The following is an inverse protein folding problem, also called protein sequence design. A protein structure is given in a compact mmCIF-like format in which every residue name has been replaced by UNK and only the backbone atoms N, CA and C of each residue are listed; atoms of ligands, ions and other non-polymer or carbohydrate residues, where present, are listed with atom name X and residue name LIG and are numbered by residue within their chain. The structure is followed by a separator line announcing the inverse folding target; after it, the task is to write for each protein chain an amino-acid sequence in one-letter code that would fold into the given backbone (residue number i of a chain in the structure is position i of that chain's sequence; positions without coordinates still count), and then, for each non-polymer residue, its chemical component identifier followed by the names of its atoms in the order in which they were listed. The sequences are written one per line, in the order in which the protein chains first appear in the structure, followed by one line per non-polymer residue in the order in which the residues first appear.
data_IF_262470816059
#
_entry.id   IF_262470816059
#
_cell.length_a   1.000
_cell.length_b   1.000
_cell.length_c   1.000
_cell.angle_alpha   90.00
_cell.angle_beta   90.00
_cell.angle_gamma   90.00
#
_symmetry.space_group_name_H-M   'P 1'
#
loop_
_entity.id
_entity.type
_entity.pdbx_description
1 polymer ?
#
# COMPACT_ATOMS: atom_id res chain seq x y z
N UNK A 1 -50.18 -18.07 1.84
CA UNK A 1 -48.96 -18.52 2.18
C UNK A 1 -48.76 -18.48 0.36
N UNK A 2 -49.08 -18.55 -0.88
CA UNK A 2 -48.43 -18.62 -1.92
C UNK A 2 -47.37 -17.55 -2.30
N UNK A 3 -48.33 -16.35 -2.32
CA UNK A 3 -47.36 -15.04 -2.56
C UNK A 3 -46.27 -15.24 -1.60
N UNK A 4 -46.44 -15.42 -0.53
CA UNK A 4 -45.05 -15.13 0.68
C UNK A 4 -43.99 -15.99 -0.02
N UNK A 5 -44.34 -17.52 -0.58
CA UNK A 5 -43.41 -18.33 -1.01
C UNK A 5 -42.70 -17.74 -2.26
N UNK A 6 -43.36 -17.00 -3.29
CA UNK A 6 -42.82 -16.31 -4.57
C UNK A 6 -42.04 -15.44 -3.85
N UNK A 7 -42.51 -14.06 -2.93
CA UNK A 7 -41.69 -13.30 -2.41
C UNK A 7 -40.56 -13.43 -2.11
N UNK A 8 -40.01 -14.84 -1.17
CA UNK A 8 -38.79 -15.58 -0.89
C UNK A 8 -37.97 -15.39 -1.89
N UNK A 9 -38.59 -16.00 -2.99
CA UNK A 9 -38.17 -17.05 -4.21
C UNK A 9 -37.17 -15.90 -4.70
N UNK A 10 -38.20 -14.91 -5.48
CA UNK A 10 -37.81 -13.56 -5.88
C UNK A 10 -36.67 -12.85 -4.89
N UNK A 11 -37.01 -12.42 -3.80
CA UNK A 11 -35.76 -11.88 -2.93
C UNK A 11 -34.91 -12.82 -2.97
N UNK A 12 -34.25 -14.10 -3.12
CA UNK A 12 -32.93 -14.53 -2.87
C UNK A 12 -32.41 -14.53 -4.64
N UNK A 13 -33.71 -14.84 -5.12
CA UNK A 13 -33.01 -14.42 -6.86
C UNK A 13 -32.45 -13.24 -6.91
N UNK A 14 -32.95 -12.02 -6.40
CA UNK A 14 -32.69 -10.74 -6.62
C UNK A 14 -31.65 -9.99 -5.94
N UNK A 15 -30.99 -10.82 -5.15
CA UNK A 15 -29.92 -10.45 -3.86
C UNK A 15 -29.01 -11.46 -4.90
N UNK A 16 -28.76 -12.44 -5.28
CA UNK A 16 -27.86 -13.59 -5.81
C UNK A 16 -27.75 -12.96 -7.51
N UNK A 17 -28.56 -12.46 -8.07
CA UNK A 17 -28.10 -11.25 -9.34
C UNK A 17 -28.06 -10.28 -9.07
N UNK A 18 -27.95 -9.48 -7.48
CA UNK A 18 -27.37 -8.07 -7.54
C UNK A 18 -26.01 -8.16 -7.66
N UNK A 19 -25.31 -8.72 -7.44
CA UNK A 19 -23.92 -9.04 -7.37
C UNK A 19 -23.47 -8.73 -8.89
N UNK A 20 -24.57 -9.04 -10.03
CA UNK A 20 -24.00 -8.81 -11.38
C UNK A 20 -25.05 -7.94 -12.07
N UNK A 21 -25.85 -6.88 -11.21
CA UNK A 21 -26.48 -5.66 -11.26
C UNK A 21 -28.09 -5.80 -12.42
N UNK A 22 -27.86 -7.23 -12.28
CA UNK A 22 -29.13 -7.24 -13.23
C UNK A 22 -30.53 -7.56 -11.85
N UNK A 23 -29.97 -8.04 -10.58
CA UNK A 23 -30.73 -8.18 -9.74
C UNK A 23 -31.96 -7.29 -8.96
N UNK A 24 -31.50 -5.57 -9.51
CA UNK A 24 -32.32 -4.50 -9.01
C UNK A 24 -34.20 -5.07 -9.17
N UNK A 25 -34.00 -5.56 -10.50
CA UNK A 25 -35.87 -5.46 -10.98
C UNK A 25 -36.67 -6.67 -10.31
N UNK A 26 -35.60 -7.54 -10.15
CA UNK A 26 -36.15 -8.91 -9.34
C UNK A 26 -36.58 -9.00 -8.05
N UNK A 27 -35.10 -7.83 -7.22
CA UNK A 27 -35.46 -7.19 -5.79
C UNK A 27 -36.70 -6.18 -5.53
N UNK A 28 -36.44 -5.17 -6.84
CA UNK A 28 -37.88 -4.34 -6.62
C UNK A 28 -39.05 -4.68 -6.62
N UNK A 29 -39.43 -5.78 -7.65
CA UNK A 29 -40.73 -6.70 -7.41
C UNK A 29 -40.54 -7.30 -6.15
N UNK A 30 -40.13 -7.99 -5.48
CA UNK A 30 -39.87 -8.55 -4.21
C UNK A 30 -40.20 -7.82 -3.18
N UNK A 31 -39.55 -6.63 -2.95
CA UNK A 31 -39.91 -5.38 -2.20
C UNK A 31 -41.20 -5.17 -2.17
N UNK A 32 -41.71 -4.95 -3.32
CA UNK A 32 -43.32 -4.84 -3.15
C UNK A 32 -44.35 -5.28 -2.62
N UNK A 33 -44.21 -6.82 -3.05
CA UNK A 33 -44.35 -8.13 -2.38
C UNK A 33 -44.05 -7.85 -1.25
N UNK A 34 -43.64 -7.89 -0.39
CA UNK A 34 -42.91 -8.21 0.59
C UNK A 34 -43.74 -7.08 1.29
N UNK A 35 -43.80 -5.88 1.53
CA UNK A 35 -44.20 -4.26 1.84
C UNK A 35 -46.33 -5.17 1.80
N UNK A 36 -46.83 -5.51 0.55
CA UNK A 36 -47.94 -6.10 0.68
C UNK A 36 -48.63 -6.87 1.62
N UNK A 37 -47.58 -8.46 1.43
CA UNK A 37 -47.65 -9.03 2.70
C UNK A 37 -47.92 -8.70 3.77
N UNK A 38 -46.31 -7.83 4.45
CA UNK A 38 -46.63 -7.15 5.75
C UNK A 38 -47.52 -6.33 6.03
N UNK A 39 -48.11 -5.47 5.34
CA UNK A 39 -50.03 -5.30 5.66
C UNK A 39 -50.69 -5.85 6.05
N UNK A 40 -50.52 -6.74 5.19
CA UNK A 40 -51.91 -7.99 5.54
C UNK A 40 -51.20 -9.22 6.92
N UNK A 41 -50.35 -9.69 7.10
CA UNK A 41 -49.76 -10.28 7.96
C UNK A 41 -48.02 -10.32 8.12
N UNK A 42 -48.21 -9.39 9.57
CA UNK A 42 -47.21 -9.16 9.86
C UNK A 42 -46.24 -10.77 10.56
N UNK A 43 -45.52 -10.93 9.88
CA UNK A 43 -44.54 -12.57 10.20
C UNK A 43 -43.17 -11.97 10.47
N UNK A 44 -42.63 -12.59 10.99
CA UNK A 44 -40.93 -12.52 10.40
C UNK A 44 -40.38 -12.94 9.39
N UNK A 45 -40.70 -14.16 8.61
CA UNK A 45 -40.95 -14.28 7.19
C UNK A 45 -41.13 -13.39 6.35
N UNK A 46 -41.76 -12.31 6.62
CA UNK A 46 -42.19 -11.23 5.34
C UNK A 46 -41.05 -10.75 5.46
N UNK A 47 -40.74 -9.71 7.01
CA UNK A 47 -39.88 -8.65 7.29
C UNK A 47 -38.33 -9.35 7.05
N UNK A 48 -38.11 -11.11 6.81
CA UNK A 48 -36.78 -10.85 6.38
C UNK A 48 -36.80 -11.15 4.71
N UNK A 49 -37.66 -11.71 3.81
CA UNK A 49 -37.91 -11.28 2.57
C UNK A 49 -37.84 -9.71 2.37
N UNK A 50 -38.66 -8.69 3.17
CA UNK A 50 -38.65 -7.25 3.07
C UNK A 50 -36.86 -6.86 2.89
N UNK A 51 -36.09 -7.05 3.83
CA UNK A 51 -34.83 -7.27 4.07
C UNK A 51 -33.76 -7.31 2.98
N UNK A 52 -34.26 -8.37 2.83
CA UNK A 52 -33.61 -9.28 1.36
C UNK A 52 -33.68 -8.31 0.37
N UNK A 53 -34.75 -8.06 0.15
CA UNK A 53 -34.84 -7.97 -1.52
C UNK A 53 -34.33 -5.73 -0.89
N UNK A 54 -34.67 -5.27 0.02
CA UNK A 54 -33.79 -3.98 -0.18
C UNK A 54 -32.43 -4.02 0.07
N UNK A 55 -31.38 -5.26 0.27
CA UNK A 55 -29.84 -5.22 0.27
C UNK A 55 -30.09 -5.72 -1.10
N UNK A 56 -30.73 -6.07 -2.10
CA UNK A 56 -30.77 -6.67 -3.37
C UNK A 56 -30.71 -5.16 -4.47
N UNK A 57 -31.28 -4.26 -3.91
CA UNK A 57 -31.96 -2.87 -4.67
C UNK A 57 -30.35 -1.99 -4.34
N UNK A 58 -29.93 -1.95 -2.83
CA UNK A 58 -28.92 -1.07 -2.50
C UNK A 58 -28.19 -1.54 -3.29
N UNK A 59 -27.59 -3.17 -3.13
CA UNK A 59 -26.32 -3.42 -3.74
C UNK A 59 -25.77 -2.56 -5.32
N UNK A 60 -26.55 -2.49 -5.99
CA UNK A 60 -26.54 -2.30 -7.49
C UNK A 60 -26.19 -0.70 -7.55
N UNK A 61 -27.00 -0.44 -6.59
CA UNK A 61 -26.83 1.60 -6.37
C UNK A 61 -25.39 1.53 -5.64
N UNK A 62 -25.24 1.13 -4.45
CA UNK A 62 -23.43 1.24 -4.36
C UNK A 62 -22.61 0.91 -4.95
N UNK A 63 -22.68 -0.39 -5.88
CA UNK A 63 -22.02 -0.65 -6.91
C UNK A 63 -21.65 0.76 -7.94
N UNK A 64 -22.76 0.85 -8.65
CA UNK A 64 -22.70 1.97 -9.18
C UNK A 64 -22.38 3.34 -8.95
N UNK A 65 -22.60 3.89 -7.63
CA UNK A 65 -22.03 5.07 -6.83
C UNK A 65 -20.57 4.73 -6.80
N UNK A 66 -19.79 4.03 -6.55
CA UNK A 66 -18.49 3.14 -6.27
C UNK A 66 -17.63 3.27 -7.84
N UNK A 67 -18.40 3.40 -8.81
CA UNK A 67 -18.17 3.40 -10.72
C UNK A 67 -17.67 4.86 -10.53
N UNK A 68 -19.04 5.25 -10.72
CA UNK A 68 -19.23 6.28 -10.93
C UNK A 68 -19.27 7.70 -10.30
N UNK A 69 -19.90 7.81 -9.17
CA UNK A 69 -20.00 8.46 -8.46
C UNK A 69 -21.33 8.84 -8.73
N UNK A 70 -21.70 10.28 -8.44
CA UNK A 70 -22.73 10.74 -8.71
C UNK A 70 -23.43 11.54 -10.32
N UNK A 71 -21.59 10.99 -10.92
CA UNK A 71 -21.49 11.52 -12.46
C UNK A 71 -22.33 9.95 -13.38
N UNK A 72 -22.79 10.81 -14.39
CA UNK A 72 -23.50 9.88 -15.92
C UNK A 72 -22.34 9.03 -16.00
N UNK A 73 -22.67 7.48 -16.66
CA UNK A 73 -21.81 6.83 -17.06
C UNK A 73 -20.93 7.08 -18.51
N UNK A 74 -19.47 7.30 -18.45
CA UNK A 74 -19.22 7.45 -19.28
C UNK A 74 -17.55 6.48 -19.14
N UNK A 75 -17.11 6.53 -20.64
CA UNK A 75 -16.21 5.79 -21.61
C UNK A 75 -14.73 6.26 -20.80
N UNK A 76 -14.08 5.38 -19.74
CA UNK A 76 -12.75 5.25 -19.48
C UNK A 76 -11.75 5.07 -20.42
N UNK A 77 -12.01 4.65 -21.80
CA UNK A 77 -11.22 4.42 -22.83
C UNK A 77 -10.75 3.21 -22.92
N UNK A 78 -11.48 2.14 -22.36
CA UNK A 78 -11.32 0.84 -22.33
C UNK A 78 -12.41 0.37 -22.88
N UNK A 79 -13.18 0.26 -24.26
CA UNK A 79 -13.78 0.06 -24.91
C UNK A 79 -15.02 -0.73 -24.03
N UNK A 80 -15.41 -0.81 -22.84
CA UNK A 80 -16.38 -1.36 -21.95
C UNK A 80 -17.68 -0.72 -22.29
N UNK A 81 -18.83 -1.13 -22.71
CA UNK A 81 -20.52 -1.28 -22.28
C UNK A 81 -20.75 -0.98 -20.66
N UNK A 82 -20.92 0.24 -20.44
CA UNK A 82 -21.26 0.82 -19.21
C UNK A 82 -21.44 -0.58 -17.47
N UNK A 83 -22.31 -1.57 -18.03
CA UNK A 83 -22.39 -2.35 -17.13
C UNK A 83 -21.12 -3.32 -17.06
N UNK A 84 -20.22 -3.78 -17.55
CA UNK A 84 -19.08 -4.48 -18.05
C UNK A 84 -17.93 -3.61 -17.33
N UNK A 85 -17.67 -1.94 -17.35
CA UNK A 85 -16.85 -1.13 -16.37
C UNK A 85 -17.45 -1.26 -15.04
N UNK A 86 -18.75 -1.39 -14.44
CA UNK A 86 -18.87 -1.19 -13.24
C UNK A 86 -18.45 -2.49 -12.15
N UNK A 87 -18.97 -3.62 -13.11
CA UNK A 87 -18.65 -4.84 -12.88
C UNK A 87 -16.79 -5.34 -12.39
N UNK A 88 -15.94 -4.49 -13.84
CA UNK A 88 -14.74 -4.69 -13.73
C UNK A 88 -14.34 -4.15 -12.83
N UNK A 89 -14.44 -2.53 -12.51
CA UNK A 89 -14.05 -1.60 -11.25
C UNK A 89 -14.43 -2.40 -9.62
N UNK A 90 -15.77 -2.65 -9.33
CA UNK A 90 -16.30 -3.13 -8.35
C UNK A 90 -15.33 -4.02 -8.07
N UNK A 91 -14.87 -5.30 -8.71
CA UNK A 91 -14.63 -6.14 -8.47
C UNK A 91 -13.05 -6.53 -8.39
N UNK A 92 -12.43 -5.76 -9.00
CA UNK A 92 -10.71 -5.34 -8.85
C UNK A 92 -10.46 -4.67 -7.76
N UNK A 93 -11.54 -3.55 -7.36
CA UNK A 93 -11.18 -3.08 -6.24
C UNK A 93 -11.57 -3.93 -4.92
N UNK A 94 -12.55 -5.51 -4.74
CA UNK A 94 -12.18 -6.40 -4.14
C UNK A 94 -11.19 -7.05 -4.22
N UNK A 95 -10.29 -6.78 -4.63
CA UNK A 95 -8.92 -7.37 -5.44
C UNK A 95 -9.22 -9.09 -6.14
N UNK A 96 -10.66 -9.09 -6.95
CA UNK A 96 -10.17 -10.10 -7.90
C UNK A 96 -9.37 -9.60 -9.11
N UNK A 97 -9.35 -10.92 -9.22
CA UNK A 97 -8.48 -10.50 -10.52
C UNK A 97 -9.56 -10.63 -12.04
N UNK A 98 -9.64 -9.36 -12.56
CA UNK A 98 -10.87 -9.26 -13.95
C UNK A 98 -9.92 -9.32 -15.20
N UNK A 99 -9.27 -9.40 -15.16
CA UNK A 99 -8.32 -9.32 -16.35
C UNK A 99 -8.91 -10.23 -17.75
N UNK A 100 -9.71 -11.15 -17.25
CA UNK A 100 -10.42 -12.19 -18.45
C UNK A 100 -11.26 -11.08 -19.04
N UNK A 101 -11.75 -10.36 -18.23
CA UNK A 101 -12.88 -9.31 -19.30
C UNK A 101 -12.29 -8.44 -20.57
N UNK A 102 -11.20 -8.07 -19.41
CA UNK A 102 -10.08 -7.28 -21.05
C UNK A 102 -9.98 -8.16 -21.75
N UNK A 103 -11.17 -7.80 -23.14
CA UNK A 103 -10.88 -8.62 -24.73
C UNK A 103 -9.62 -7.96 -24.89
N UNK A 104 -8.52 -8.87 -24.87
CA UNK A 104 -7.09 -8.67 -25.90
C UNK A 104 -7.18 -7.33 -27.18
N UNK A 105 -7.06 -6.15 -26.67
CA UNK A 105 -6.64 -4.93 -27.59
C UNK A 105 -5.93 -5.56 -28.65
N UNK A 106 -5.74 -6.32 -29.26
CA UNK A 106 -5.05 -6.80 -30.75
C UNK A 106 -5.31 -6.21 -32.17
N UNK A 107 -6.68 -5.67 -31.79
CA UNK A 107 -7.17 -5.10 -33.19
C UNK A 107 -6.96 -3.91 -33.51
N UNK A 108 -6.50 -2.74 -32.61
CA UNK A 108 -6.51 -1.14 -32.91
C UNK A 108 -5.27 -1.09 -33.91
N UNK A 109 -3.81 -1.62 -33.87
CA UNK A 109 -2.66 -1.23 -34.20
C UNK A 109 -2.87 -1.55 -35.73
N UNK A 110 -3.84 -2.56 -36.27
CA UNK A 110 -3.58 -3.14 -37.50
C UNK A 110 -4.59 -2.21 -38.46
N UNK A 111 -5.10 -1.37 -38.00
CA UNK A 111 -6.50 -0.41 -38.74
C UNK A 111 -5.49 0.83 -38.87
N UNK A 112 -4.59 1.53 -37.55
CA UNK A 112 -3.73 2.80 -38.25
C UNK A 112 -2.49 2.47 -38.79
N UNK A 113 -2.12 1.31 -38.88
CA UNK A 113 -0.94 0.86 -40.13
C UNK A 113 -1.02 0.98 -41.21
N UNK A 114 -2.60 0.73 -41.32
CA UNK A 114 -3.24 0.88 -42.99
C UNK A 114 -4.06 2.48 -43.36
N UNK A 115 -3.87 2.90 -42.36
CA UNK A 115 -4.11 4.70 -42.72
C UNK A 115 -2.95 5.51 -43.11
N UNK A 116 -1.71 5.44 -42.95
CA UNK A 116 -0.75 6.40 -42.53
C UNK A 116 -0.14 5.65 -44.35
N UNK A 117 -0.42 5.34 -44.81
CA UNK A 117 -0.19 5.13 -47.20
C UNK A 117 -0.75 6.01 -47.68
N UNK A 118 -1.15 7.25 -47.77
CA UNK A 118 -1.53 8.40 -48.18
C UNK A 118 -2.21 9.49 -47.88
N UNK A 119 -1.04 10.36 -48.05
CA UNK A 119 -0.89 12.00 -48.07
C UNK A 119 -0.27 12.59 -47.59
N UNK A 120 0.15 13.63 -49.27
CA UNK A 120 1.31 14.90 -49.12
C UNK A 120 0.58 15.85 -48.50
N UNK A 121 1.82 16.59 -48.06
CA UNK A 121 1.28 18.14 -47.65
C UNK A 121 0.69 18.28 -46.48
N UNK A 122 0.31 19.25 -45.04
CA UNK A 122 0.16 19.92 -44.84
C UNK A 122 0.59 20.06 -43.02
N UNK A 123 1.32 21.01 -42.55
CA UNK A 123 2.20 21.46 -40.89
C UNK A 123 0.87 21.64 -40.43
N UNK A 124 0.81 20.49 -38.98
CA UNK A 124 0.32 21.20 -37.78
C UNK A 124 1.10 20.50 -36.88
N UNK A 125 1.38 21.18 -35.71
CA UNK A 125 1.94 20.41 -34.27
C UNK A 125 0.83 19.64 -33.52
N UNK A 126 1.58 18.65 -32.88
CA UNK A 126 0.99 17.89 -31.27
C UNK A 126 0.98 16.19 -32.00
N UNK A 127 2.36 15.82 -31.42
CA UNK A 127 2.07 14.24 -30.71
C UNK A 127 3.07 14.52 -29.57
N UNK A 128 2.95 14.24 -28.01
CA UNK A 128 3.07 12.79 -27.79
C UNK A 128 3.87 11.87 -27.86
N UNK A 129 5.38 12.07 -27.00
CA UNK A 129 6.28 11.02 -26.62
C UNK A 129 5.97 9.81 -26.15
N UNK A 130 4.99 8.75 -26.89
CA UNK A 130 4.70 7.31 -26.37
C UNK A 130 6.11 6.84 -25.35
N UNK A 131 6.08 6.59 -24.54
CA UNK A 131 7.32 5.68 -23.75
C UNK A 131 6.66 4.59 -23.12
N UNK A 132 6.63 3.35 -24.04
CA UNK A 132 6.36 2.19 -23.60
C UNK A 132 7.11 1.61 -22.20
N UNK A 133 6.57 0.42 -21.23
CA UNK A 133 7.32 -0.17 -20.51
C UNK A 133 8.28 -0.14 -19.56
N UNK A 134 7.72 -0.52 -18.19
CA UNK A 134 8.95 -0.53 -17.30
C UNK A 134 9.62 0.07 -16.30
N UNK A 135 9.16 0.91 -15.46
CA UNK A 135 10.30 1.33 -14.38
C UNK A 135 9.62 0.15 -13.28
N UNK A 136 10.99 -0.67 -12.83
CA UNK A 136 10.66 -1.57 -11.53
C UNK A 136 11.07 -0.73 -10.86
N UNK A 137 10.18 -0.46 -9.58
CA UNK A 137 10.86 0.05 -8.87
C UNK A 137 11.46 -0.35 -7.64
N UNK A 138 12.64 -0.07 -7.25
CA UNK A 138 13.73 -1.25 -6.53
C UNK A 138 13.32 -1.48 -5.19
N UNK A 139 12.68 -2.71 -5.00
CA UNK A 139 12.91 -3.42 -4.10
C UNK A 139 14.78 -4.05 -4.19
N UNK A 140 15.39 -3.63 -2.60
CA UNK A 140 16.35 -3.97 -2.70
C UNK A 140 16.71 -5.14 -1.27
N UNK A 141 15.98 -6.13 -2.20
CA UNK A 141 16.60 -7.28 -1.65
C UNK A 141 17.53 -7.75 -1.09
N UNK A 142 18.13 -8.21 0.04
CA UNK A 142 19.73 -8.44 0.07
C UNK A 142 19.50 -9.67 0.89
N UNK A 143 20.06 -10.84 0.76
CA UNK A 143 20.29 -12.17 1.39
C UNK A 143 21.66 -12.64 1.75
N UNK A 144 22.12 -13.28 2.54
CA UNK A 144 22.91 -14.15 3.11
C UNK A 144 23.49 -15.00 2.23
N UNK A 145 24.02 -14.37 1.05
CA UNK A 145 24.47 -15.89 0.14
C UNK A 145 25.48 -16.29 -0.22
N UNK A 146 25.35 -17.85 0.40
CA UNK A 146 26.65 -18.39 -0.39
C UNK A 146 26.91 -18.32 -1.68
N UNK A 147 27.95 -18.95 -2.38
CA UNK A 147 28.22 -18.69 -3.17
C UNK A 147 27.31 -19.10 -4.89
N UNK A 148 26.84 -18.52 -5.54
CA UNK A 148 26.97 -18.52 -6.83
C UNK A 148 26.06 -17.62 -8.07
N UNK A 149 26.81 -16.98 -8.41
CA UNK A 149 26.44 -15.98 -9.88
C UNK A 149 25.25 -15.84 -10.01
N UNK A 150 24.64 -14.38 -9.61
CA UNK A 150 24.43 -13.04 -10.45
C UNK A 150 25.00 -11.78 -10.21
N UNK A 151 26.29 -12.12 -10.32
CA UNK A 151 27.27 -10.73 -10.51
C UNK A 151 27.06 -9.63 -11.11
N UNK A 152 26.40 -8.73 -9.87
CA UNK A 152 26.89 -7.38 -10.95
C UNK A 152 27.93 -7.21 -11.37
N UNK A 153 28.86 -6.72 -12.02
CA UNK A 153 29.79 -6.37 -12.42
C UNK A 153 30.54 -5.20 -11.81
N UNK A 154 31.66 -5.72 -10.74
CA UNK A 154 31.75 -4.99 -9.38
C UNK A 154 33.11 -4.37 -10.25
N UNK A 155 33.58 -4.89 -11.45
CA UNK A 155 34.86 -3.85 -12.00
C UNK A 155 34.56 -2.69 -12.27
N UNK A 156 32.96 -2.02 -11.93
CA UNK A 156 32.53 -0.67 -13.03
C UNK A 156 32.43 0.04 -11.50
N UNK A 157 32.73 0.03 -10.45
CA UNK A 157 33.05 0.86 -8.96
C UNK A 157 34.24 1.34 -8.64
N UNK A 158 34.73 1.95 -8.26
CA UNK A 158 36.10 2.29 -7.90
C UNK A 158 35.77 1.98 -5.72
N UNK A 159 36.15 0.97 -5.33
CA UNK A 159 36.20 0.11 -4.09
C UNK A 159 36.84 1.79 -2.73
N UNK A 160 36.78 2.92 -3.48
CA UNK A 160 36.78 4.31 -2.84
C UNK A 160 35.52 4.68 -2.31
N UNK A 161 34.46 4.36 -3.47
CA UNK A 161 32.79 4.58 -2.39
C UNK A 161 32.81 4.42 -1.23
N UNK A 162 33.60 3.45 -0.81
CA UNK A 162 33.68 3.06 0.91
C UNK A 162 34.89 3.79 1.39
N UNK A 163 35.02 5.04 1.66
CA UNK A 163 35.88 5.35 2.17
C UNK A 163 36.51 4.68 3.10
N UNK A 164 37.80 3.99 3.58
CA UNK A 164 38.49 3.11 4.65
C UNK A 164 38.39 4.19 5.97
N UNK A 165 37.38 3.32 6.64
CA UNK A 165 36.69 3.39 7.92
C UNK A 165 38.09 3.53 9.01
N UNK A 166 39.14 4.72 8.50
CA UNK A 166 40.53 4.75 9.50
C UNK A 166 39.36 5.94 10.88
N UNK A 167 38.72 6.15 10.84
CA UNK A 167 37.83 7.82 11.49
C UNK A 167 36.90 7.19 12.65
N UNK A 168 36.17 6.06 12.75
CA UNK A 168 35.18 5.60 13.53
C UNK A 168 35.59 4.55 14.20
N UNK A 169 37.32 3.91 14.47
CA UNK A 169 37.36 2.90 15.43
C UNK A 169 37.02 3.61 16.84
N UNK A 170 35.80 4.01 16.96
CA UNK A 170 35.53 3.29 18.69
C UNK A 170 34.97 2.04 18.37
N UNK A 171 35.74 1.04 18.75
CA UNK A 171 36.01 -0.50 18.96
C UNK A 171 34.47 -0.65 19.98
N UNK A 172 33.29 -0.89 19.25
CA UNK A 172 32.51 -1.72 19.99
C UNK A 172 32.83 -2.99 19.67
N UNK A 173 33.56 -3.46 20.54
CA UNK A 173 34.40 -5.03 20.35
C UNK A 173 32.93 -5.99 20.83
N UNK A 174 31.70 -5.67 20.53
CA UNK A 174 31.02 -6.69 20.57
C UNK A 174 29.81 -6.62 19.66
N UNK A 175 29.47 -6.46 18.75
CA UNK A 175 28.69 -6.34 17.46
C UNK A 175 27.46 -7.65 18.04
N UNK A 176 26.72 -7.04 18.75
CA UNK A 176 25.16 -8.30 19.48
C UNK A 176 24.78 -9.15 18.32
N UNK A 177 25.56 -10.20 18.66
CA UNK A 177 24.79 -11.63 17.98
C UNK A 177 23.83 -12.32 18.68
N UNK A 178 22.38 -11.42 18.62
CA UNK A 178 21.43 -12.25 19.01
C UNK A 178 21.47 -13.29 18.63
N UNK A 179 21.33 -14.13 19.02
CA UNK A 179 20.89 -15.97 18.86
C UNK A 179 19.16 -16.44 18.91
N UNK A 180 18.62 -15.38 19.45
CA UNK A 180 17.22 -15.31 19.18
C UNK A 180 16.59 -14.79 18.33
N UNK A 181 14.99 -15.48 18.05
CA UNK A 181 14.09 -14.89 17.00
C UNK A 181 12.64 -14.06 17.87
N UNK A 182 13.00 -13.03 17.05
CA UNK A 182 12.07 -12.18 18.11
C UNK A 182 10.19 -13.06 18.00
N UNK A 183 9.59 -12.32 18.99
CA UNK A 183 8.65 -12.68 18.98
C UNK A 183 7.73 -11.99 17.94
N UNK A 184 7.13 -12.34 16.60
CA UNK A 184 6.15 -12.04 15.87
C UNK A 184 4.39 -12.94 16.05
N UNK A 185 3.82 -11.82 16.48
CA UNK A 185 2.25 -12.49 15.95
C UNK A 185 1.46 -12.04 15.14
N UNK A 186 1.99 -12.19 13.63
CA UNK A 186 1.65 -11.80 12.24
C UNK A 186 0.09 -12.23 11.86
N UNK A 187 -0.58 -13.08 12.77
CA UNK A 187 -1.93 -13.40 12.69
C UNK A 187 -2.99 -12.41 13.79
N UNK A 188 -2.07 -11.41 14.38
CA UNK A 188 -2.74 -10.45 15.37
C UNK A 188 -4.18 -9.14 14.53
N UNK A 189 -5.03 -9.43 15.36
CA UNK A 189 -6.42 -8.82 14.06
C UNK A 189 -5.71 -7.48 13.99
N UNK A 190 -5.67 -6.57 12.88
CA UNK A 190 -5.62 -5.24 12.78
C UNK A 190 -6.58 -4.76 11.80
N UNK A 191 -7.39 -4.31 11.91
CA UNK A 191 -8.10 -3.13 10.64
C UNK A 191 -8.38 -1.62 10.26
N UNK A 192 -8.74 -1.25 9.45
CA UNK A 192 -8.58 0.00 9.39
C UNK A 192 -9.28 1.13 7.94
N UNK A 193 -9.55 2.32 8.23
CA UNK A 193 -10.10 2.58 6.85
C UNK A 193 -8.46 2.96 5.92
N UNK A 194 -8.56 2.72 4.85
CA UNK A 194 -7.57 3.70 3.87
C UNK A 194 -7.86 4.77 2.85
N UNK A 195 -7.16 5.73 2.28
CA UNK A 195 -7.69 6.37 1.86
C UNK A 195 -7.93 5.98 0.16
N UNK A 196 -8.69 6.12 -0.58
CA UNK A 196 -8.46 5.68 -2.29
C UNK A 196 -7.46 5.97 -2.61
N UNK A 197 -7.20 4.95 -3.67
CA UNK A 197 -5.74 4.08 -4.47
C UNK A 197 -4.78 4.50 -3.18
N UNK A 198 -4.94 3.81 -2.19
CA UNK A 198 -3.68 3.53 -1.25
C UNK A 198 -4.19 1.41 -0.83
N UNK A 199 -3.07 1.01 -1.03
CA UNK A 199 -3.12 -0.33 -0.98
C UNK A 199 -2.55 -1.27 0.33
N UNK A 200 -2.77 -1.73 1.31
CA UNK A 200 -1.78 -2.38 1.77
C UNK A 200 -1.21 -3.65 1.32
N UNK A 201 0.25 -3.47 0.87
CA UNK A 201 1.00 -4.87 0.52
C UNK A 201 1.64 -5.93 1.19
N UNK A 202 1.74 -5.65 2.53
CA UNK A 202 2.10 -6.41 3.94
C UNK A 202 1.27 -5.52 5.03
N UNK A 203 1.10 -6.32 6.24
CA UNK A 203 0.84 -6.04 7.65
C UNK A 203 2.16 -7.51 8.53
N UNK A 204 2.71 -6.45 9.69
CA UNK A 204 3.14 -7.32 10.38
C UNK A 204 2.78 -6.92 11.91
N UNK A 205 3.32 -7.82 12.70
CA UNK A 205 3.16 -7.45 14.42
C UNK A 205 4.39 -7.73 14.85
N UNK A 206 5.14 -6.57 15.41
CA UNK A 206 6.78 -6.74 15.91
C UNK A 206 6.16 -6.73 17.19
N UNK A 207 6.95 -7.36 18.33
CA UNK A 207 6.66 -7.50 19.53
C UNK A 207 8.64 -7.78 20.11
N UNK A 208 8.48 -6.69 20.98
CA UNK A 208 10.04 -6.77 21.95
C UNK A 208 10.00 -6.63 22.92
N UNK A 209 10.57 -6.71 23.67
CA UNK A 209 11.13 -6.79 25.41
C UNK A 209 10.06 -5.41 26.06
N UNK A 210 10.36 -4.43 25.00
CA UNK A 210 9.92 -3.03 25.48
C UNK A 210 8.84 -2.08 24.46
N UNK A 211 8.48 -3.15 23.45
CA UNK A 211 7.23 -2.48 22.32
C UNK A 211 6.45 -3.66 21.84
N UNK A 212 5.20 -3.02 21.34
CA UNK A 212 4.61 -4.11 20.46
C UNK A 212 3.96 -2.65 19.64
N UNK A 213 4.40 -3.34 18.05
CA UNK A 213 4.68 -2.39 17.14
C UNK A 213 3.66 -3.14 16.00
N UNK A 214 2.79 -2.41 15.27
CA UNK A 214 1.89 -2.63 14.05
C UNK A 214 2.77 -2.20 13.01
N UNK A 215 3.03 -2.69 11.70
CA UNK A 215 3.69 -2.14 11.22
C UNK A 215 2.90 -2.53 9.34
N UNK A 216 2.80 -1.55 8.88
CA UNK A 216 2.44 -1.25 7.45
C UNK A 216 3.00 -1.09 6.52
N UNK A 217 3.02 -1.74 5.52
CA UNK A 217 3.62 -1.48 4.06
C UNK A 217 2.55 -1.76 3.20
N UNK A 218 2.79 -0.28 2.92
CA UNK A 218 1.65 0.60 2.08
C UNK A 218 2.11 0.95 0.68
N UNK A 219 1.11 1.06 -0.55
CA UNK A 219 1.44 1.33 -1.36
C UNK A 219 0.33 2.50 -2.03
N UNK A 220 1.40 3.57 -2.23
CA UNK A 220 0.40 4.99 -3.12
C UNK A 220 0.65 4.10 -4.74
N UNK A 221 -0.91 4.43 -5.10
CA UNK A 221 -1.55 4.23 -6.36
C UNK A 221 -2.70 4.96 -6.48
N UNK A 222 -2.51 6.47 -6.17
CA UNK A 222 -3.52 7.70 -6.33
C UNK A 222 -3.28 7.90 -7.52
N UNK A 223 -2.42 8.19 -8.38
CA UNK A 223 -2.13 8.76 -10.01
C UNK A 223 -1.36 10.20 -9.36
N UNK A 224 -1.11 10.08 -7.60
CA UNK A 224 -0.88 11.27 -7.48
C UNK A 224 0.34 11.34 -6.30
N UNK A 225 1.60 12.41 -5.90
CA UNK A 225 2.33 12.71 -4.92
C UNK A 225 1.23 13.05 -3.55
N UNK A 226 1.97 12.55 -2.88
CA UNK A 226 1.26 12.35 -1.30
C UNK A 226 2.01 11.95 0.17
N UNK A 227 1.35 12.90 1.02
CA UNK A 227 1.74 12.82 2.24
C UNK A 227 0.52 11.86 2.73
N UNK A 228 1.33 10.89 3.90
CA UNK A 228 0.21 10.06 4.54
C UNK A 228 0.49 10.12 6.02
N UNK A 229 -0.82 10.77 6.86
CA UNK A 229 -0.86 10.50 8.42
C UNK A 229 -1.72 9.38 8.52
N UNK A 230 -0.74 8.44 9.51
CA UNK A 230 -1.51 7.26 10.11
C UNK A 230 -1.41 7.58 11.92
N UNK A 231 -2.76 7.58 12.02
CA UNK A 231 -3.24 7.10 13.65
C UNK A 231 -3.42 5.44 13.90
N UNK A 232 -2.51 5.00 14.49
CA UNK A 232 -2.72 3.38 15.17
C UNK A 232 -3.62 3.79 16.67
N UNK A 233 -4.43 3.26 16.98
CA UNK A 233 -5.32 2.76 18.01
C UNK A 233 -5.02 1.48 18.49
N UNK A 234 -4.41 1.19 19.79
CA UNK A 234 -4.24 -0.36 20.64
C UNK A 234 -5.58 -0.24 21.48
N UNK A 235 -6.08 -1.61 21.10
CA UNK A 235 -7.09 -1.66 22.11
C UNK A 235 -7.18 -3.41 22.67
N UNK A 236 -7.94 -2.89 23.85
CA UNK A 236 -7.78 -3.98 24.75
C UNK A 236 -9.28 -5.34 24.25
N UNK A 237 -9.67 -6.58 24.62
CA UNK A 237 -10.22 -7.74 24.25
C UNK A 237 -11.87 -7.49 24.39
N UNK A 238 -12.33 -5.87 24.82
CA UNK A 238 -13.50 -5.67 24.64
C UNK A 238 -13.63 -4.06 23.90
N UNK A 239 -12.51 -4.07 23.32
CA UNK A 239 -12.45 -3.05 22.23
C UNK A 239 -12.19 -2.34 22.41
N UNK A 240 -12.27 -1.65 24.07
CA UNK A 240 -11.53 -0.08 24.52
C UNK A 240 -10.37 0.41 23.78
N UNK A 241 -10.08 1.87 23.39
CA UNK A 241 -8.92 2.12 23.44
C UNK A 241 -7.87 1.96 24.90
N UNK A 242 -6.21 1.87 24.74
CA UNK A 242 -5.25 1.86 25.69
C UNK A 242 -4.93 2.86 25.65
N UNK A 243 -4.26 2.87 23.99
CA UNK A 243 -3.07 4.24 23.57
C UNK A 243 -3.32 3.99 21.94
N UNK A 244 -2.37 5.45 21.53
CA UNK A 244 -2.62 5.69 20.27
C UNK A 244 -0.98 6.41 19.63
N UNK A 245 -1.07 5.93 18.72
CA UNK A 245 0.43 6.04 18.09
C UNK A 245 0.24 7.06 16.69
N UNK A 246 0.85 8.05 16.62
CA UNK A 246 0.70 8.72 15.43
C UNK A 246 1.95 9.14 14.43
N UNK A 247 1.65 8.64 12.96
CA UNK A 247 2.85 9.00 12.31
C UNK A 247 2.76 9.63 11.20
N UNK A 248 3.64 9.90 10.28
CA UNK A 248 3.71 10.33 9.21
C UNK A 248 4.16 9.63 7.72
N UNK A 249 4.36 9.81 6.70
CA UNK A 249 5.11 9.84 5.51
C UNK A 249 4.93 11.11 4.81
N UNK A 250 6.28 12.15 4.91
CA UNK A 250 6.00 12.90 4.09
C UNK A 250 5.89 13.41 2.69
N UNK A 251 6.35 12.31 1.77
CA UNK A 251 6.56 12.52 0.39
C UNK A 251 6.53 10.84 -0.59
N UNK A 252 5.30 10.66 -0.96
CA UNK A 252 5.23 9.14 -1.65
C UNK A 252 5.07 9.45 -2.64
N UNK A 253 6.12 8.67 -3.65
CA UNK A 253 5.28 9.13 -5.34
C UNK A 253 4.31 8.02 -5.43
N UNK A 254 3.98 8.34 -6.48
CA UNK A 254 2.27 7.12 -7.27
C UNK A 254 3.50 5.69 -7.33
N UNK A 255 3.10 4.74 -7.30
CA UNK A 255 3.59 3.32 -7.41
C UNK A 255 4.66 3.26 -5.85
N UNK A 256 5.03 4.06 -5.04
CA UNK A 256 6.32 3.71 -4.43
C UNK A 256 5.07 3.19 -3.37
N UNK A 257 6.64 2.00 -2.15
CA UNK A 257 6.06 1.48 -1.65
C UNK A 257 6.86 2.43 -0.35
N UNK A 258 5.94 2.41 0.73
CA UNK A 258 6.42 3.14 2.29
C UNK A 258 6.12 2.16 3.41
N UNK A 259 6.68 2.70 4.43
CA UNK A 259 6.42 1.93 5.46
C UNK A 259 5.95 3.14 6.87
N UNK A 260 4.81 2.59 7.53
CA UNK A 260 4.43 3.24 8.84
C UNK A 260 4.32 2.15 9.71
N UNK A 261 5.14 2.71 10.93
CA UNK A 261 5.30 1.72 11.99
C UNK A 261 4.94 2.45 13.27
N UNK A 262 3.17 1.58 14.12
CA UNK A 262 2.57 2.06 14.98
C UNK A 262 3.94 1.65 15.87
N UNK A 263 4.16 2.79 17.06
CA UNK A 263 5.17 2.53 18.34
C UNK A 263 3.81 2.72 19.89
N UNK A 264 4.00 1.14 20.84
CA UNK A 264 3.78 1.62 21.96
C UNK A 264 4.61 0.58 22.87
N UNK A 265 4.72 1.52 23.89
CA UNK A 265 5.85 0.78 25.02
C UNK A 265 4.58 0.12 26.03
N UNK A 266 5.10 -1.26 25.95
CA UNK A 266 4.58 -1.92 27.03
C UNK A 266 4.44 -1.04 28.69
N UNK A 267 5.27 -0.05 28.97
CA UNK A 267 5.51 0.30 30.04
C UNK A 267 3.96 1.31 30.11
N UNK A 268 4.12 2.35 29.18
CA UNK A 268 2.80 3.04 29.29
C UNK A 268 1.50 2.27 29.15
N UNK A 269 2.03 1.00 28.62
CA UNK A 269 0.33 0.08 28.32
C UNK A 269 0.63 -0.63 29.81
N UNK A 270 0.89 -0.35 30.96
CA UNK A 270 0.93 -1.00 32.30
C UNK A 270 1.39 -2.61 31.97
N UNK A 271 2.09 -2.98 31.19
CA UNK A 271 2.71 -4.70 30.75
C UNK A 271 1.52 -5.20 30.50
N UNK A 272 0.20 -4.40 29.81
CA UNK A 272 -1.06 -4.98 29.40
C UNK A 272 -0.53 -5.44 27.45
N UNK A 273 -0.51 -6.12 27.21
CA UNK A 273 -0.40 -6.60 25.62
C UNK A 273 -1.60 -6.11 24.93
N UNK A 274 -1.71 -5.37 23.69
CA UNK A 274 -2.86 -4.91 22.99
C UNK A 274 -3.51 -6.08 22.94
N UNK A 275 -5.02 -6.89 22.66
CA UNK A 275 -5.39 -7.68 21.90
C UNK A 275 -6.04 -7.31 20.50
N UNK A 276 -5.64 -5.95 20.04
CA UNK A 276 -5.97 -5.94 18.62
C UNK A 276 -5.64 -4.40 18.25
N UNK A 277 -5.31 -4.06 16.72
CA UNK A 277 -4.93 -2.97 16.40
C UNK A 277 -5.80 -2.05 15.83
N UNK A 278 -6.46 -0.96 15.61
CA UNK A 278 -6.72 -0.42 15.00
C UNK A 278 -5.97 0.80 14.14
N UNK A 279 -6.38 1.25 12.89
CA UNK A 279 -5.16 1.99 12.21
C UNK A 279 -6.51 3.10 11.35
N UNK A 280 -5.85 4.11 11.54
CA UNK A 280 -7.03 5.78 10.91
C UNK A 280 -5.45 5.92 9.78
N UNK A 281 -5.75 5.95 8.12
CA UNK A 281 -4.81 6.67 7.04
C UNK A 281 -5.58 7.65 6.89
N UNK A 282 -5.03 8.72 6.86
CA UNK A 282 -4.95 10.18 6.02
C UNK A 282 -4.18 10.36 4.74
N UNK A 283 -4.62 10.80 3.73
CA UNK A 283 -3.39 11.13 3.32
C UNK A 283 -3.73 13.18 2.30
N UNK A 284 -2.74 13.59 2.27
CA UNK A 284 -2.78 14.86 1.98
C UNK A 284 -1.83 15.49 0.60
N UNK A 285 -1.57 16.36 0.19
CA UNK A 285 -0.64 16.74 -0.76
C UNK A 285 0.39 17.16 0.63
N UNK A 286 1.71 17.14 -0.13
CA UNK A 286 3.19 17.13 0.18
C UNK A 286 3.23 18.85 0.79
N UNK A 287 4.15 18.71 1.51
CA UNK A 287 4.69 20.36 1.46
C UNK A 287 6.10 20.53 0.86
N UNK A 288 6.70 19.18 0.94
CA UNK A 288 8.25 19.18 0.23
C UNK A 288 8.03 18.77 -1.17
N UNK A 289 9.01 18.63 -1.89
CA UNK A 289 8.90 18.16 -3.00
C UNK A 289 9.89 16.33 -3.36
N UNK A 290 9.50 16.00 -3.68
CA UNK A 290 10.00 14.56 -4.18
C UNK A 290 11.26 14.88 -4.76
N UNK A 291 12.30 13.81 -4.09
CA UNK A 291 13.33 13.88 -4.49
C UNK A 291 13.95 12.23 -4.99
N UNK A 292 12.93 11.31 -4.59
CA UNK A 292 13.51 9.73 -4.49
C UNK A 292 14.13 9.33 -5.81
N UNK A 293 14.11 9.90 -7.27
CA UNK A 293 14.62 9.45 -8.36
C UNK A 293 15.97 9.82 -8.25
N UNK A 294 16.21 10.74 -7.62
CA UNK A 294 17.62 12.07 -7.64
C UNK A 294 18.25 11.56 -6.18
N UNK A 295 18.12 10.40 -5.97
CA UNK A 295 19.08 9.88 -4.64
C UNK A 295 19.02 8.44 -4.90
N UNK A 296 20.63 8.22 -4.42
CA UNK A 296 20.73 6.76 -4.64
C UNK A 296 20.74 6.32 -2.61
N UNK A 297 20.01 4.94 -2.80
CA UNK A 297 19.95 4.70 -1.69
C UNK A 297 20.68 3.02 -1.44
N UNK A 298 21.60 2.92 -1.00
CA UNK A 298 22.36 1.73 -0.75
C UNK A 298 22.12 1.00 0.84
N UNK A 299 22.04 -0.14 0.78
CA UNK A 299 21.77 -1.28 1.83
C UNK A 299 22.76 -2.55 1.96
N UNK A 300 23.36 -2.39 3.80
CA UNK A 300 24.01 -3.60 3.56
C UNK A 300 24.00 -4.36 4.72
N UNK A 301 24.32 -5.53 4.54
CA UNK A 301 24.06 -6.50 6.14
C UNK A 301 25.76 -5.97 6.36
N UNK A 302 26.02 -6.05 7.24
CA UNK A 302 27.54 -6.61 8.24
C UNK A 302 26.85 -6.76 9.88
N UNK A 303 27.10 -8.49 9.82
CA UNK A 303 27.22 -9.32 11.10
C UNK A 303 25.50 -9.06 11.32
N UNK A 304 24.91 -8.71 12.79
CA UNK A 304 23.39 -8.13 13.32
C UNK A 304 22.80 -6.79 13.33
N UNK A 305 23.89 -6.30 11.91
CA UNK A 305 23.34 -5.03 11.68
C UNK A 305 22.91 -4.66 10.22
N UNK A 306 22.66 -3.48 9.85
CA UNK A 306 22.55 -3.15 8.46
C UNK A 306 23.41 -1.72 8.74
N UNK A 307 23.86 -1.09 7.17
CA UNK A 307 24.50 -0.14 7.12
C UNK A 307 23.92 0.43 6.01
N UNK A 308 22.99 1.65 6.20
CA UNK A 308 22.26 2.55 5.12
C UNK A 308 23.24 3.99 4.88
N UNK A 309 23.41 3.85 3.44
CA UNK A 309 24.11 4.76 2.89
C UNK A 309 23.42 5.35 1.61
N UNK A 310 23.25 6.92 1.65
CA UNK A 310 22.90 7.76 1.21
C UNK A 310 23.24 8.67 0.35
N UNK A 311 23.44 8.57 -1.37
CA UNK A 311 24.09 9.86 -1.80
C UNK A 311 23.37 10.64 -2.47
N UNK A 312 23.35 12.05 -2.40
CA UNK A 312 22.96 13.04 -2.93
C UNK A 312 23.90 13.68 -3.95
N UNK A 313 23.57 13.61 -4.97
CA UNK A 313 23.86 14.40 -6.08
C UNK A 313 23.62 15.21 -6.38
N UNK A 314 22.78 15.57 -5.87
CA UNK A 314 21.99 17.13 -6.28
C UNK A 314 22.60 18.23 -5.79
N UNK A 315 22.28 19.59 -6.01
CA UNK A 315 22.40 20.76 -5.81
C UNK A 315 21.37 21.64 -4.63
N UNK A 316 20.96 20.22 -3.74
CA UNK A 316 19.95 20.80 -2.84
C UNK A 316 20.11 19.74 -1.74
N UNK A 317 19.76 20.27 -0.45
CA UNK A 317 19.67 19.40 0.75
C UNK A 317 18.35 18.83 0.48
N UNK A 318 18.80 17.27 1.57
CA UNK A 318 17.80 16.40 0.75
C UNK A 318 17.80 15.40 2.47
N UNK A 319 15.92 14.98 2.84
CA UNK A 319 15.79 14.11 4.01
C UNK A 319 15.71 12.80 2.85
N UNK A 320 16.19 11.73 3.43
CA UNK A 320 15.53 10.39 3.07
C UNK A 320 15.29 9.64 4.59
N UNK A 321 14.45 9.14 4.39
CA UNK A 321 13.60 8.51 5.39
C UNK A 321 13.49 6.93 4.82
N UNK A 322 14.09 6.23 5.66
CA UNK A 322 14.49 5.10 5.19
C UNK A 322 13.79 3.89 6.38
N UNK A 323 12.80 3.22 5.81
CA UNK A 323 12.86 1.93 7.04
C UNK A 323 13.46 0.33 6.19
N UNK A 324 14.19 -0.10 7.41
CA UNK A 324 14.83 -1.08 6.82
C UNK A 324 14.17 -2.34 7.91
N UNK A 325 13.21 -3.41 7.05
CA UNK A 325 12.45 -4.51 7.85
C UNK A 325 13.56 -6.03 8.24
N UNK A 326 13.60 -6.22 8.73
CA UNK A 326 14.91 -7.38 9.51
C UNK A 326 13.60 -8.75 9.36
N UNK A 327 14.20 -9.78 8.41
CA UNK A 327 13.36 -11.22 8.68
C UNK A 327 14.12 -12.07 9.04
N UNK A 328 13.52 -13.25 9.63
CA UNK A 328 13.61 -14.99 9.71
C UNK A 328 12.84 -15.54 8.73
N UNK A 329 13.26 -15.82 7.76
CA UNK A 329 12.71 -16.77 6.78
C UNK A 329 11.04 -15.77 6.27
N UNK A 330 10.15 -16.03 6.69
CA UNK A 330 8.64 -15.33 6.62
C UNK A 330 8.39 -14.25 7.36
N UNK A 331 8.87 -14.36 8.67
CA UNK A 331 8.76 -13.58 9.93
C UNK A 331 9.17 -12.01 10.29
N UNK A 332 8.57 -10.99 10.24
CA UNK A 332 9.16 -9.92 10.44
C UNK A 332 9.94 -9.75 12.34
N UNK A 333 10.90 -9.60 11.79
CA UNK A 333 12.19 -9.92 13.34
C UNK A 333 12.21 -8.68 13.98
N UNK A 334 12.25 -7.49 13.58
CA UNK A 334 12.36 -6.19 13.42
C UNK A 334 12.51 -5.14 12.76
N UNK A 335 12.03 -3.87 13.18
CA UNK A 335 11.95 -2.96 12.22
C UNK A 335 12.88 -1.74 12.56
N UNK A 336 13.35 -1.16 12.18
CA UNK A 336 14.35 0.25 12.48
C UNK A 336 14.17 0.90 11.28
N UNK A 337 13.89 2.32 12.03
CA UNK A 337 13.32 4.16 11.32
C UNK A 337 15.05 4.34 11.12
N UNK A 338 15.57 4.65 10.11
CA UNK A 338 16.87 5.68 9.44
C UNK A 338 16.91 6.33 8.85
N UNK A 339 17.56 7.44 9.33
CA UNK A 339 17.51 8.36 8.78
C UNK A 339 18.95 9.23 8.61
N UNK A 340 19.75 8.39 7.23
CA UNK A 340 20.93 9.09 7.15
C UNK A 340 21.28 10.34 7.57
N UNK A 341 21.94 11.31 7.72
CA UNK A 341 22.89 12.58 7.70
C UNK A 341 24.25 12.71 7.48
N UNK A 342 24.21 13.81 7.31
CA UNK A 342 25.88 14.35 7.67
C UNK A 342 25.81 14.95 8.78
N UNK A 343 26.58 15.16 9.31
CA UNK A 343 27.10 16.40 10.97
C UNK A 343 26.05 17.23 11.30
N UNK A 344 25.58 17.47 12.50
CA UNK A 344 24.62 18.50 12.86
C UNK A 344 23.09 19.04 12.25
N UNK A 345 22.71 18.24 11.49
CA UNK A 345 21.56 18.03 10.58
C UNK A 345 20.49 17.12 10.04
N UNK A 346 19.60 16.72 10.26
CA UNK A 346 18.39 15.60 9.83
C UNK A 346 18.52 15.76 8.48
N UNK A 347 20.16 15.94 7.33
CA UNK A 347 19.48 16.15 6.13
C UNK A 347 20.92 15.76 5.54
N UNK A 348 20.82 15.51 4.17
CA UNK A 348 22.17 14.82 3.27
C UNK A 348 22.37 16.40 2.57
N UNK A 349 23.85 17.14 2.71
CA UNK A 349 24.21 18.00 2.01
C UNK A 349 24.31 17.49 0.65
N UNK A 350 24.27 18.80 -0.53
CA UNK A 350 24.42 18.97 -1.67
C UNK A 350 25.81 17.54 -2.05
N UNK A 351 25.92 17.15 -3.02
CA UNK A 351 27.30 16.42 -3.55
C UNK A 351 27.63 15.51 -2.47
N UNK A 352 26.97 14.81 -1.68
CA UNK A 352 27.73 14.64 -0.32
C UNK A 352 27.25 13.21 -0.25
N UNK A 353 27.83 12.17 0.70
CA UNK A 353 27.12 10.79 1.00
C UNK A 353 27.11 10.94 2.75
N UNK A 354 26.06 10.58 2.85
CA UNK A 354 25.65 10.26 4.30
C UNK A 354 25.35 8.58 4.84
N UNK A 355 25.75 8.35 5.70
CA UNK A 355 25.52 6.98 6.03
C UNK A 355 25.43 6.71 7.76
N UNK A 356 24.74 5.54 8.10
CA UNK A 356 24.00 5.07 9.06
C UNK A 356 23.84 3.75 9.60
N UNK A 357 24.52 3.23 10.69
CA UNK A 357 24.51 1.79 11.53
C UNK A 357 23.36 1.72 12.16
N UNK A 358 22.75 0.47 11.62
CA UNK A 358 20.97 0.16 12.82
C UNK A 358 21.72 -1.00 13.06
N UNK A 359 21.92 -1.38 13.91
CA UNK A 359 21.52 -2.90 14.71
C UNK A 359 19.99 -3.47 15.18
N UNK A 360 20.39 -4.57 14.67
CA UNK A 360 19.08 -5.66 14.75
C UNK A 360 19.19 -5.92 16.17
N UNK A 361 17.73 -6.30 17.03
CA UNK A 361 17.60 -6.71 18.37
C UNK A 361 17.74 -8.18 18.44
N UNK A 362 16.91 -9.10 17.17
CA UNK A 362 16.98 -10.03 16.98
C UNK A 362 17.72 -10.84 15.49
N UNK A 363 18.31 -12.05 15.46
CA UNK A 363 18.72 -12.85 14.44
C UNK A 363 17.52 -13.08 12.85
N UNK A 364 18.48 -12.02 11.39
CA UNK A 364 17.62 -12.19 10.60
C UNK A 364 18.36 -12.48 9.67
N UNK A 365 17.85 -13.14 8.70
CA UNK A 365 18.50 -13.38 7.14
C UNK A 365 18.49 -12.83 6.14
N UNK A 366 17.29 -11.98 5.99
CA UNK A 366 17.14 -11.23 5.25
C UNK A 366 16.64 -9.55 5.28
N UNK A 367 16.91 -8.79 5.10
CA UNK A 367 16.43 -7.44 5.08
C UNK A 367 16.05 -6.95 3.64
N UNK A 368 14.55 -5.88 4.10
CA UNK A 368 14.10 -5.47 2.95
C UNK A 368 14.02 -3.90 2.92
N UNK A 369 14.34 -3.05 2.47
CA UNK A 369 14.86 -1.72 3.06
C UNK A 369 13.40 -0.77 1.65
N UNK A 370 13.04 -0.08 2.88
CA UNK A 370 12.02 1.33 1.78
C UNK A 370 12.16 2.04 2.15
N UNK A 371 12.36 3.45 1.35
CA UNK A 371 12.83 4.85 1.63
C UNK A 371 11.73 5.74 0.95
N UNK A 372 11.74 7.30 0.97
CA UNK A 372 11.68 8.21 0.38
C UNK A 372 12.43 9.13 0.88
N UNK A 373 12.58 9.84 -0.09
CA UNK A 373 13.75 11.32 -0.92
C UNK A 373 12.78 12.50 -0.46
N UNK A 374 12.82 13.49 -0.35
CA UNK A 374 12.50 14.88 -0.07
C UNK A 374 13.30 15.90 -0.22
N UNK A 375 13.33 16.72 -0.98
CA UNK A 375 13.99 18.45 -0.67
C UNK A 375 13.50 18.59 1.09
N UNK A 376 14.92 19.06 1.65
CA UNK A 376 15.06 20.11 2.97
C UNK A 376 14.46 21.52 2.93
N UNK A 377 12.96 21.49 3.13
CA UNK A 377 13.06 22.78 3.24
C UNK A 377 13.62 23.62 4.76
N UNK A 378 14.13 24.58 4.82
CA UNK A 378 14.58 25.61 5.69
C UNK A 378 13.89 25.86 6.16
N UNK A 379 12.90 26.06 7.52
CA UNK A 379 11.99 26.08 8.47
C UNK A 379 12.67 27.66 8.60
N UNK A 380 11.71 28.92 7.67
CA UNK A 380 12.15 30.32 7.65
C UNK A 380 11.83 30.48 8.86
#
# INVERSE_FOLDING_TARGET
MQMLVVAIVLSICGLLSSFILIGIFPSIISFCLSIYCLSKEKTINTVRALLMSLVGILVPIIMYLNTFGLHLPYDKGEGYGTFKQILYDNYSNFGFDMSFMVKDYKTIDEQVAATAATSDDGIYYVSDGVVQEEAGYNEIVTTEADSSESSLDNSKYPESIFESFEDIEKEYETTAKSTEIGASDDDMPSYGGLPVGTLIVAQYFREDDHNCNPVLVLQNKTGNLCRYECMFTARDKDGNEIATSERTSEVVPDGAKFVIEGRFDKSELGGTLPSMYEFTISKRTPYEKDVTEDVCVYTKIDGNSVILAAENPTSLKVKVDAYVLFFDGDELVDCIWLIPSNKDEVCITPGSVATIKGDAYYRFDRIETYYTAYEAVETR
#
